data_IF_157298242320
#
_entry.id   IF_157298242320
#
_cell.length_a   1.000
_cell.length_b   1.000
_cell.length_c   1.000
_cell.angle_alpha   90.00
_cell.angle_beta   90.00
_cell.angle_gamma   90.00
#
_symmetry.space_group_name_H-M   'P 1'
#
loop_
_entity.id
_entity.type
_entity.pdbx_description
1 polymer ?
#
# COMPACT_ATOMS: atom_id res chain seq x y z
N UNK A 1 4.51 -9.90 -15.85
CA UNK A 1 3.59 -8.65 -14.94
C UNK A 1 3.20 -8.99 -13.95
N UNK A 2 3.07 -8.87 -12.58
CA UNK A 2 2.51 -9.09 -11.54
C UNK A 2 0.75 -8.17 -11.90
N UNK A 3 0.44 -8.29 -12.46
CA UNK A 3 -1.17 -8.50 -13.09
C UNK A 3 -2.00 -8.97 -11.55
N UNK A 4 -1.70 -8.34 -10.35
CA UNK A 4 -2.87 -8.82 -9.49
C UNK A 4 -3.46 -7.35 -8.85
N UNK A 5 -4.69 -7.11 -9.97
CA UNK A 5 -5.63 -5.67 -9.62
C UNK A 5 -5.57 -5.74 -8.04
N UNK A 6 -5.05 -4.36 -7.39
CA UNK A 6 -5.65 -4.35 -5.96
C UNK A 6 -6.58 -3.37 -6.21
N UNK A 7 -7.49 -2.85 -7.48
CA UNK A 7 -8.26 -1.99 -7.72
C UNK A 7 -9.36 -2.36 -6.77
N UNK A 8 -10.20 -1.58 -5.83
CA UNK A 8 -11.75 -1.62 -5.08
C UNK A 8 -10.64 -2.13 -3.51
N UNK A 9 -9.63 -3.06 -3.40
CA UNK A 9 -9.09 -3.38 -2.12
C UNK A 9 -8.52 -1.71 -0.91
N UNK A 10 -9.08 -2.52 0.32
CA UNK A 10 -9.59 -1.48 1.30
C UNK A 10 -8.26 -1.30 1.73
N UNK A 11 -7.60 -0.24 2.38
CA UNK A 11 -6.38 0.15 3.07
C UNK A 11 -7.23 0.12 4.51
N UNK A 12 -6.24 -0.91 5.14
CA UNK A 12 -6.31 -0.83 6.86
C UNK A 12 -5.30 -0.16 7.77
N UNK A 13 -3.94 -0.32 7.02
CA UNK A 13 -3.08 0.22 7.71
C UNK A 13 -1.86 0.57 6.37
N UNK A 14 -1.67 2.28 6.94
CA UNK A 14 -0.71 2.78 6.43
C UNK A 14 0.75 2.94 6.82
N UNK A 15 1.39 2.69 6.96
CA UNK A 15 2.90 3.08 7.74
C UNK A 15 4.17 2.77 6.95
N UNK A 16 4.64 4.21 7.07
CA UNK A 16 5.91 4.53 6.54
C UNK A 16 6.90 4.51 7.22
N UNK A 17 7.89 3.39 7.51
CA UNK A 17 9.02 3.60 8.74
C UNK A 17 10.44 4.29 7.42
N UNK A 18 10.59 5.33 7.98
CA UNK A 18 11.37 6.28 7.01
C UNK A 18 13.21 5.96 7.70
N UNK A 19 13.46 5.36 8.77
CA UNK A 19 14.68 4.83 8.87
C UNK A 19 15.26 3.93 8.20
N UNK A 20 14.36 2.84 7.96
CA UNK A 20 14.28 1.52 6.75
C UNK A 20 14.20 1.69 5.69
N UNK A 21 13.95 3.39 5.32
CA UNK A 21 13.25 3.53 3.99
C UNK A 21 12.28 2.39 2.81
N UNK A 22 11.33 1.74 4.14
CA UNK A 22 10.16 0.83 3.73
C UNK A 22 8.67 1.09 4.35
N UNK A 23 8.11 1.21 3.28
CA UNK A 23 6.12 1.34 3.45
C UNK A 23 5.88 0.06 3.60
N UNK A 24 4.75 0.00 4.70
CA UNK A 24 4.48 -1.53 4.92
C UNK A 24 2.76 -0.79 4.43
N UNK A 25 1.93 -1.57 3.78
CA UNK A 25 0.56 -1.27 3.82
C UNK A 25 -0.19 -2.50 3.80
N UNK A 26 -0.95 -2.34 5.05
CA UNK A 26 -2.54 -3.54 5.34
C UNK A 26 -3.39 -3.55 4.21
N UNK A 27 -3.93 -3.96 3.41
CA UNK A 27 -4.85 -4.26 2.90
C UNK A 27 -5.99 -5.45 2.55
N UNK A 28 -7.42 -4.99 2.63
CA UNK A 28 -8.26 -5.95 2.45
C UNK A 28 -9.12 -6.41 1.32
N UNK A 29 -9.55 -7.06 0.61
CA UNK A 29 -10.41 -7.28 -0.73
C UNK A 29 -11.81 -8.61 -0.30
N UNK A 30 -12.84 -8.06 -0.77
CA UNK A 30 -13.85 -9.10 -0.29
C UNK A 30 -13.79 -9.97 -2.12
N UNK A 31 -13.49 -11.38 -1.66
CA UNK A 31 -13.23 -12.45 -2.89
C UNK A 31 -14.59 -12.36 -3.19
N UNK A 32 -14.52 -13.30 -4.28
CA UNK A 32 -16.04 -14.08 -4.75
C UNK A 32 -16.58 -14.17 -4.02
N UNK A 33 -16.26 -15.83 -3.05
CA UNK A 33 -16.48 -16.37 -2.17
C UNK A 33 -16.77 -15.74 -0.99
N UNK A 34 -17.39 -14.04 -0.79
CA UNK A 34 -17.70 -13.39 0.46
C UNK A 34 -16.41 -13.51 1.11
N UNK A 35 -15.46 -13.87 1.33
CA UNK A 35 -14.20 -14.42 2.21
C UNK A 35 -13.71 -13.19 1.65
N UNK A 36 -12.35 -12.46 2.83
CA UNK A 36 -12.10 -11.53 3.11
C UNK A 36 -10.48 -11.98 2.79
N UNK A 37 -9.75 -12.01 2.17
CA UNK A 37 -8.25 -11.81 1.97
C UNK A 37 -7.94 -10.90 2.18
N UNK A 38 -6.96 -10.79 3.17
CA UNK A 38 -5.42 -9.90 3.90
C UNK A 38 -4.80 -9.85 3.00
N UNK A 39 -4.27 -9.00 3.03
CA UNK A 39 -2.60 -8.60 1.77
C UNK A 39 -1.92 -8.18 2.79
N UNK A 40 -0.80 -8.23 2.38
CA UNK A 40 0.50 -6.87 3.39
C UNK A 40 1.52 -6.56 1.82
N UNK A 41 1.50 -5.30 1.72
CA UNK A 41 2.74 -4.88 0.52
C UNK A 41 3.74 -4.20 1.52
N UNK A 42 4.56 -4.30 1.11
CA UNK A 42 5.95 -3.96 1.68
C UNK A 42 6.66 -3.75 0.59
N UNK A 43 6.79 -2.25 0.40
CA UNK A 43 7.66 -1.64 -0.25
C UNK A 43 9.47 -0.87 0.27
N UNK A 44 10.38 -1.29 0.01
CA UNK A 44 11.51 -1.05 0.40
C UNK A 44 12.55 -0.64 -0.85
N UNK A 45 13.66 -0.14 0.22
CA UNK A 45 14.66 0.86 -0.44
C UNK A 45 13.83 2.02 -1.09
N UNK A 46 12.97 2.85 -0.88
CA UNK A 46 12.56 4.16 -1.23
C UNK A 46 13.35 5.06 -1.42
N UNK A 47 13.31 5.89 -2.66
CA UNK A 47 14.25 6.95 -2.79
C UNK A 47 13.40 8.25 -2.67
N UNK A 48 12.09 8.19 -2.93
CA UNK A 48 11.38 9.79 -2.57
C UNK A 48 10.60 9.63 -1.44
N UNK A 49 11.36 9.29 -0.13
CA UNK A 49 10.95 9.21 1.25
C UNK A 49 9.84 10.70 1.71
N UNK A 50 10.50 11.46 1.15
CA UNK A 50 9.68 12.82 1.39
C UNK A 50 8.25 13.31 1.16
N UNK A 51 7.92 12.26 -0.40
CA UNK A 51 6.47 12.18 -0.72
C UNK A 51 5.48 11.18 0.10
N UNK A 52 6.12 9.81 0.93
CA UNK A 52 5.62 9.10 1.27
C UNK A 52 5.11 9.68 2.85
N UNK A 53 6.10 10.54 3.15
CA UNK A 53 6.02 11.25 4.62
C UNK A 53 4.64 11.80 4.25
N UNK A 54 4.58 13.04 3.78
CA UNK A 54 3.62 13.93 3.13
C UNK A 54 2.25 13.09 2.96
N UNK A 55 2.28 12.04 2.58
CA UNK A 55 1.22 11.39 2.23
C UNK A 55 0.89 10.75 3.53
N UNK A 56 1.57 9.78 4.21
CA UNK A 56 1.37 9.48 5.12
C UNK A 56 0.61 10.20 6.38
N UNK A 57 0.94 11.78 6.75
CA UNK A 57 0.75 12.88 7.64
C UNK A 57 -0.51 12.96 6.69
N UNK A 58 -1.25 13.00 5.33
CA UNK A 58 -2.69 12.88 4.92
C UNK A 58 -3.45 11.96 5.28
N UNK A 59 -2.88 10.62 5.38
CA UNK A 59 -3.86 9.72 5.94
C UNK A 59 -4.02 9.45 7.62
N UNK A 60 -2.75 9.61 8.06
CA UNK A 60 -2.64 9.85 9.80
C UNK A 60 -3.61 11.36 10.09
N UNK A 61 -3.95 12.09 9.33
CA UNK A 61 -4.59 13.63 9.48
C UNK A 61 -6.09 13.26 9.02
N UNK A 62 -6.57 12.32 7.88
CA UNK A 62 -8.00 11.49 7.60
C UNK A 62 -8.26 10.72 9.03
N UNK A 63 -7.53 9.86 9.25
CA UNK A 63 -7.56 9.04 10.57
C UNK A 63 -8.11 9.13 12.20
N UNK A 64 -7.19 10.39 12.01
CA UNK A 64 -7.46 11.31 13.27
C UNK A 64 -8.84 12.09 13.22
N UNK A 65 -9.47 12.31 12.22
CA UNK A 65 -10.56 12.92 11.97
C UNK A 65 -11.89 12.16 12.10
N UNK A 66 -11.63 10.95 12.30
CA UNK A 66 -12.67 9.82 11.78
C UNK A 66 -12.84 9.21 13.32
N UNK A 67 -14.11 8.74 13.99
CA UNK A 67 -14.23 7.61 14.83
C UNK A 67 -14.07 6.29 14.65
N UNK A 68 -14.06 6.14 13.02
CA UNK A 68 -14.31 4.95 12.72
C UNK A 68 -12.88 3.88 12.29
N UNK A 69 -12.61 2.79 12.60
CA UNK A 69 -11.24 1.97 12.67
C UNK A 69 -10.79 1.89 11.21
N UNK A 70 -12.30 1.80 10.40
CA UNK A 70 -11.78 1.09 9.20
C UNK A 70 -11.64 2.49 7.92
N UNK A 71 -11.03 2.99 7.15
CA UNK A 71 -11.31 4.33 6.90
C UNK A 71 -12.17 4.36 5.18
N UNK A 72 -12.30 3.23 5.07
CA UNK A 72 -12.79 3.05 3.54
C UNK A 72 -11.92 3.57 2.17
N UNK A 73 -10.55 3.97 2.74
CA UNK A 73 -9.93 4.55 1.41
C UNK A 73 -9.61 2.90 0.83
N UNK A 74 -9.99 3.07 -0.72
CA UNK A 74 -9.85 2.25 -1.18
C UNK A 74 -8.13 2.44 -2.56
N UNK A 75 -8.11 1.19 -2.89
CA UNK A 75 -7.09 1.65 -3.68
C UNK A 75 -7.58 1.56 -5.29
N UNK A 76 -7.32 2.75 -6.01
CA UNK A 76 -8.33 2.81 -7.04
C UNK A 76 -7.22 2.36 -8.43
N UNK A 77 -6.01 2.00 -8.18
CA UNK A 77 -5.06 1.74 -8.62
C UNK A 77 -3.62 1.20 -8.25
N UNK A 78 -2.96 0.34 -8.60
CA UNK A 78 -1.65 -0.32 -8.10
C UNK A 78 -1.28 -1.15 -9.42
N UNK A 79 0.27 -0.46 -9.84
CA UNK A 79 1.23 -1.29 -10.44
C UNK A 79 2.36 -1.02 -10.02
N UNK A 80 3.15 -1.81 -10.52
CA UNK A 80 4.69 -2.22 -9.58
C UNK A 80 5.57 -2.82 -10.97
N UNK A 81 6.28 -1.71 -11.83
CA UNK A 81 6.66 -2.03 -12.78
C UNK A 81 8.27 -1.61 -12.59
N UNK A 82 9.22 -2.97 -13.11
CA UNK A 82 10.13 -3.01 -12.75
C UNK A 82 10.85 -2.25 -13.88
N UNK A 83 11.34 -1.09 -13.84
CA UNK A 83 12.21 -0.57 -15.08
C UNK A 83 13.45 -1.33 -15.50
N UNK A 84 13.34 -1.19 -16.82
CA UNK A 84 14.94 -1.60 -17.38
C UNK A 84 16.19 -1.18 -16.39
N UNK A 85 16.85 -1.78 -16.18
CA UNK A 85 18.00 -1.48 -15.58
C UNK A 85 18.98 -0.16 -16.29
N UNK A 86 18.78 0.77 -14.96
CA UNK A 86 20.00 1.63 -15.58
C UNK A 86 21.54 1.17 -14.86
N UNK A 87 21.81 2.04 -15.50
CA UNK A 87 23.31 1.39 -14.57
C UNK A 87 23.83 1.70 -12.93
N UNK A 88 22.89 2.19 -12.01
CA UNK A 88 22.90 2.13 -10.59
C UNK A 88 21.62 0.81 -10.60
N UNK A 89 21.49 0.16 -11.07
CA UNK A 89 20.69 -1.49 -10.72
C UNK A 89 19.19 -1.17 -10.57
N UNK A 90 18.49 -2.80 -9.90
CA UNK A 90 17.42 -2.74 -10.69
C UNK A 90 16.24 -1.70 -9.41
N UNK A 91 15.83 -0.83 -10.36
CA UNK A 91 14.99 -0.20 -9.93
C UNK A 91 13.53 -0.48 -10.38
N UNK A 92 12.20 -0.30 -9.40
CA UNK A 92 10.96 -0.55 -9.58
C UNK A 92 9.85 0.61 -9.47
N UNK A 93 9.17 1.32 -10.03
CA UNK A 93 8.17 2.13 -9.78
C UNK A 93 6.68 1.70 -9.39
N UNK A 94 6.53 1.64 -8.47
CA UNK A 94 5.20 1.64 -7.84
C UNK A 94 4.47 2.52 -8.09
N UNK A 95 3.22 2.35 -8.19
CA UNK A 95 1.76 3.67 -8.66
C UNK A 95 1.04 3.04 -7.74
N UNK A 96 0.83 4.19 -6.50
CA UNK A 96 -0.26 3.35 -5.56
C UNK A 96 -1.03 5.03 -5.75
N UNK A 97 -3.15 4.67 -6.35
CA UNK A 97 -3.80 5.69 -6.33
C UNK A 97 -4.57 5.36 -5.19
N UNK A 98 -5.16 6.10 -4.76
CA UNK A 98 -5.74 5.70 -3.26
C UNK A 98 -6.73 7.24 -3.12
N UNK A 99 -7.88 6.13 -3.13
CA UNK A 99 -9.19 7.78 -2.92
C UNK A 99 -8.90 8.45 -1.99
N UNK A 100 -9.34 9.98 -2.97
CA UNK A 100 -9.47 10.75 -2.41
C UNK A 100 -7.83 11.36 -2.31
N UNK A 101 -6.56 10.83 -2.31
CA UNK A 101 -5.52 11.41 -2.04
C UNK A 101 -5.18 11.68 -3.60
N UNK A 102 -3.82 12.39 -3.84
CA UNK A 102 -3.25 12.39 -4.93
C UNK A 102 -2.16 11.21 -5.46
N UNK A 103 -2.17 10.54 -6.43
CA UNK A 103 -1.82 10.04 -7.20
C UNK A 103 0.12 9.71 -6.56
N UNK A 104 -0.18 8.41 -5.87
CA UNK A 104 1.85 8.54 -5.35
C UNK A 104 2.04 7.42 -6.23
N UNK A 105 3.15 8.46 -6.69
CA UNK A 105 4.54 7.35 -7.32
C UNK A 105 5.69 7.28 -6.98
N UNK A 106 6.36 6.07 -6.30
CA UNK A 106 7.40 5.22 -5.51
C UNK A 106 8.26 4.58 -6.09
N UNK A 107 9.59 5.88 -6.17
CA UNK A 107 10.96 4.39 -6.80
C UNK A 107 11.46 3.88 -5.43
N UNK A 108 11.79 2.25 -6.05
CA UNK A 108 12.19 1.72 -5.00
C UNK A 108 12.79 0.83 -5.56
N UNK A 109 13.21 0.20 -4.96
CA UNK A 109 14.69 -1.56 -5.21
C UNK A 109 13.60 -2.54 -4.91
N UNK A 110 12.27 -2.68 -4.36
CA UNK A 110 11.44 -4.12 -3.93
C UNK A 110 10.52 -3.53 -3.62
N UNK A 111 9.52 -4.46 -4.37
CA UNK A 111 8.13 -4.34 -3.75
C UNK A 111 7.44 -5.98 -4.05
N UNK A 112 6.93 -5.87 -2.84
CA UNK A 112 6.33 -7.50 -2.48
C UNK A 112 5.09 -7.00 -1.59
N UNK A 113 4.05 -8.26 -2.24
CA UNK A 113 2.78 -8.70 -2.08
C UNK A 113 2.78 -9.85 -1.39
N UNK A 114 2.39 -10.13 -0.11
CA UNK A 114 2.35 -11.22 0.86
C UNK A 114 0.56 -11.42 1.06
N UNK A 115 0.47 -13.08 1.28
CA UNK A 115 -1.18 -13.14 1.65
C UNK A 115 -0.55 -12.97 3.09
N UNK A 116 -1.75 -12.42 3.83
CA UNK A 116 -1.50 -12.96 5.33
C UNK A 116 -3.18 -14.08 5.55
N UNK A 117 -2.60 -15.31 6.03
CA UNK A 117 -3.34 -16.18 6.52
C UNK A 117 -3.99 -15.83 7.61
N UNK A 118 -5.54 -15.69 7.75
CA UNK A 118 -6.63 -15.28 8.47
C UNK A 118 -6.20 -16.17 10.06
N UNK A 119 -5.66 -15.67 10.81
CA UNK A 119 -5.46 -16.11 12.35
C UNK A 119 -5.67 -14.33 13.20
N UNK A 120 -4.97 -13.59 12.69
CA UNK A 120 -4.18 -11.65 13.47
C UNK A 120 -5.20 -10.96 13.04
N UNK A 121 -6.70 -10.63 12.14
CA UNK A 121 -7.50 -9.81 11.91
C UNK A 121 -9.04 -10.20 12.59
N UNK A 122 -9.01 -10.18 13.69
CA UNK A 122 -10.15 -10.58 14.04
C UNK A 122 -11.09 -9.27 13.71
N UNK A 123 -11.84 -9.39 13.00
CA UNK A 123 -13.20 -8.02 12.58
C UNK A 123 -14.00 -8.29 13.90
N UNK A 124 -13.39 -7.33 14.85
CA UNK A 124 -15.19 -7.09 15.82
C UNK A 124 -16.23 -7.21 15.29
N UNK A 125 -17.15 -7.40 15.33
CA UNK A 125 -18.57 -7.68 14.87
C UNK A 125 -19.19 -6.25 15.55
#
# INVERSE_FOLDING_TARGET
>A
MVTNSLHDAVIDRFKFDATRGRLEVIIWERQVDKKVGWWQLIISGIKNEKDIQQVQAVIDTILAGKKYTSLGLRIDEFSCIKQPASEDGTTYIVNLFIDHLAPLKIECEKCNRLSLVGNTFETKA
#
